data_IF_288908590151
#
_entry.id   IF_288908590151
#
_cell.length_a   1.000
_cell.length_b   1.000
_cell.length_c   1.000
_cell.angle_alpha   90.00
_cell.angle_beta   90.00
_cell.angle_gamma   90.00
#
_symmetry.space_group_name_H-M   'P 1'
#
loop_
_entity.id
_entity.type
_entity.pdbx_description
1 polymer ?
#
# COMPACT_ATOMS: atom_id res chain seq x y z
N UNK A 1 29.40 -36.94 -18.76
CA UNK A 1 29.98 -35.61 -18.95
C UNK A 1 28.41 -34.79 -19.39
N UNK A 2 27.94 -34.65 -20.18
CA UNK A 2 26.58 -33.87 -20.19
C UNK A 2 26.00 -33.53 -19.45
N UNK A 3 25.37 -34.52 -18.63
CA UNK A 3 24.69 -34.40 -17.42
C UNK A 3 24.97 -33.95 -16.32
N UNK A 4 26.31 -33.78 -16.19
CA UNK A 4 26.65 -32.38 -14.79
C UNK A 4 27.05 -31.28 -15.44
N UNK A 5 27.26 -31.00 -16.85
CA UNK A 5 27.10 -29.61 -17.34
C UNK A 5 25.76 -28.84 -17.51
N UNK A 6 24.38 -30.12 -17.66
CA UNK A 6 23.23 -29.44 -17.38
C UNK A 6 23.00 -29.05 -16.15
N UNK A 7 23.65 -29.76 -15.11
CA UNK A 7 22.86 -29.65 -13.45
C UNK A 7 23.33 -28.58 -13.11
N UNK A 8 24.87 -28.33 -13.55
CA UNK A 8 25.58 -26.79 -13.17
C UNK A 8 24.93 -25.41 -13.76
N UNK A 9 24.76 -25.81 -15.27
CA UNK A 9 23.52 -24.63 -15.68
C UNK A 9 22.32 -24.30 -14.74
N UNK A 10 21.81 -25.68 -14.68
CA UNK A 10 20.36 -25.24 -13.55
C UNK A 10 20.55 -24.41 -12.18
N UNK A 11 21.52 -24.63 -11.96
CA UNK A 11 22.28 -24.28 -10.56
C UNK A 11 22.58 -23.10 -10.73
N UNK A 12 23.04 -22.72 -11.88
CA UNK A 12 23.40 -21.19 -12.00
C UNK A 12 22.32 -20.45 -12.78
N UNK A 13 21.51 -20.83 -13.32
CA UNK A 13 20.26 -19.88 -13.46
C UNK A 13 19.13 -19.72 -12.12
N UNK A 14 19.31 -21.07 -11.42
CA UNK A 14 18.83 -20.99 -10.00
C UNK A 14 19.38 -19.51 -8.68
N UNK A 15 20.30 -19.65 -9.17
CA UNK A 15 21.63 -18.54 -7.65
C UNK A 15 21.10 -17.14 -8.45
N UNK A 16 21.27 -16.94 -10.14
CA UNK A 16 20.89 -15.93 -10.66
C UNK A 16 19.42 -15.68 -10.22
N UNK A 17 18.92 -15.88 -10.39
CA UNK A 17 17.11 -16.00 -10.08
C UNK A 17 16.66 -15.60 -8.87
N UNK A 18 17.78 -16.36 -7.54
CA UNK A 18 17.82 -16.31 -6.35
C UNK A 18 18.40 -14.92 -6.03
N UNK A 19 19.60 -14.50 -6.42
CA UNK A 19 20.49 -13.15 -6.42
C UNK A 19 19.71 -11.77 -7.00
N UNK A 20 19.08 -12.06 -8.18
CA UNK A 20 18.55 -10.90 -8.79
C UNK A 20 17.89 -9.96 -7.57
N UNK A 21 17.99 -8.71 -7.67
CA UNK A 21 17.14 -7.67 -6.94
C UNK A 21 15.32 -7.89 -7.27
N UNK A 22 14.70 -8.35 -6.62
CA UNK A 22 13.49 -8.11 -6.60
C UNK A 22 13.34 -6.32 -6.68
N UNK A 23 13.34 -5.99 -7.93
CA UNK A 23 12.72 -4.13 -8.35
C UNK A 23 11.17 -4.35 -7.64
N UNK A 24 10.46 -4.85 -7.39
CA UNK A 24 9.18 -4.94 -6.45
C UNK A 24 8.81 -4.62 -5.06
N UNK A 25 10.09 -4.38 -4.79
CA UNK A 25 10.35 -3.68 -3.26
C UNK A 25 10.36 -2.12 -3.36
N UNK A 26 11.26 -1.82 -4.48
CA UNK A 26 11.00 -0.17 -4.43
C UNK A 26 10.40 0.24 -4.75
N UNK A 27 9.39 -0.77 -6.01
CA UNK A 27 8.31 -0.03 -6.75
C UNK A 27 7.23 0.14 -5.57
N UNK A 28 6.93 -0.88 -4.72
CA UNK A 28 5.77 -0.84 -4.05
C UNK A 28 6.00 0.00 -3.31
N UNK A 29 7.07 0.65 -2.61
CA UNK A 29 7.40 1.82 -1.92
C UNK A 29 6.86 3.26 -2.23
N UNK A 30 7.46 2.92 -3.62
CA UNK A 30 7.19 4.63 -4.64
C UNK A 30 5.41 4.71 -4.64
N UNK A 31 4.65 3.17 -4.66
CA UNK A 31 3.36 3.40 -4.99
C UNK A 31 2.27 3.52 -3.67
N UNK A 32 2.90 3.04 -2.93
CA UNK A 32 2.30 3.42 -0.79
C UNK A 32 2.49 5.01 -1.23
N UNK A 33 3.81 5.21 -1.00
CA UNK A 33 3.99 6.64 -0.72
C UNK A 33 3.07 7.64 -1.58
N UNK A 34 2.80 7.65 -2.82
CA UNK A 34 2.07 8.08 -4.06
C UNK A 34 0.44 8.22 -3.36
N UNK A 35 0.21 6.88 -3.02
CA UNK A 35 -1.60 6.57 -2.70
C UNK A 35 -1.71 7.42 -1.42
N UNK A 36 -0.17 7.23 -0.23
CA UNK A 36 -0.67 7.83 0.60
C UNK A 36 -0.98 9.65 0.94
N UNK A 37 -0.08 9.73 -0.36
CA UNK A 37 -0.44 11.66 -0.62
C UNK A 37 -2.08 12.10 -1.52
N UNK A 38 -2.33 10.81 -2.18
CA UNK A 38 -4.20 11.01 -2.38
C UNK A 38 -4.78 10.45 -1.39
N UNK A 39 -4.37 9.97 -0.57
CA UNK A 39 -5.35 9.61 1.06
C UNK A 39 -5.76 11.02 1.44
N UNK A 40 -4.41 11.80 1.49
CA UNK A 40 -4.19 12.78 2.81
C UNK A 40 -5.06 14.13 1.88
N UNK A 41 -5.05 14.23 0.44
CA UNK A 41 -5.76 14.68 -0.27
C UNK A 41 -7.17 14.71 0.16
N UNK A 42 -7.80 13.52 -0.20
CA UNK A 42 -9.10 12.89 -0.52
C UNK A 42 -9.98 13.39 1.16
N UNK A 43 -9.25 12.51 2.34
CA UNK A 43 -9.41 13.04 3.70
C UNK A 43 -9.61 14.25 3.98
N UNK A 44 -8.76 15.27 3.26
CA UNK A 44 -8.74 16.99 3.56
C UNK A 44 -10.05 17.32 2.69
N UNK A 45 -10.40 16.63 1.62
CA UNK A 45 -11.52 17.28 0.99
C UNK A 45 -13.10 17.04 1.67
N UNK A 46 -13.12 15.60 1.94
CA UNK A 46 -13.92 14.95 3.01
C UNK A 46 -14.28 16.00 4.48
N UNK A 47 -13.67 16.53 5.09
CA UNK A 47 -13.19 17.22 6.07
C UNK A 47 -13.65 18.77 5.82
N UNK A 48 -13.37 19.13 4.85
CA UNK A 48 -13.75 20.75 4.34
C UNK A 48 -15.04 20.39 4.23
N UNK A 49 -15.37 19.28 3.41
CA UNK A 49 -17.02 19.41 3.36
C UNK A 49 -17.70 19.27 4.78
N UNK A 50 -16.81 18.40 5.78
CA UNK A 50 -17.79 18.02 7.04
C UNK A 50 -17.92 19.22 7.98
N UNK A 51 -16.96 19.83 7.19
CA UNK A 51 -16.63 21.34 8.54
C UNK A 51 -15.83 21.21 9.23
N UNK A 52 -14.67 19.99 9.66
CA UNK A 52 -13.52 19.48 10.12
C UNK A 52 -12.39 21.11 10.17
N UNK A 53 -11.96 21.70 11.14
CA UNK A 53 -10.91 22.94 11.04
C UNK A 53 -9.76 21.71 11.11
N UNK A 54 -9.66 20.18 11.60
CA UNK A 54 -8.37 19.44 10.75
C UNK A 54 -7.92 19.27 9.52
N UNK A 55 -6.81 19.02 9.47
CA UNK A 55 -6.08 18.72 8.41
C UNK A 55 -5.08 17.45 8.63
N UNK A 56 -5.11 16.73 7.63
CA UNK A 56 -4.41 15.71 7.81
C UNK A 56 -3.10 15.77 6.94
N UNK A 57 -1.91 15.12 7.21
CA UNK A 57 -0.59 15.31 6.68
C UNK A 57 -0.31 14.18 6.32
N UNK A 58 1.20 13.74 5.44
CA UNK A 58 1.37 12.80 5.61
C UNK A 58 1.46 11.97 6.35
N UNK A 59 2.08 12.23 7.59
CA UNK A 59 2.45 11.98 8.74
C UNK A 59 1.28 11.59 9.28
N UNK A 60 0.04 11.67 8.75
CA UNK A 60 -1.15 10.84 10.52
C UNK A 60 -1.85 10.00 8.86
N UNK A 61 -1.00 9.58 7.66
CA UNK A 61 -0.98 7.97 7.18
C UNK A 61 -0.74 7.16 7.93
N UNK A 62 -1.35 6.16 8.30
CA UNK A 62 -1.19 4.71 8.60
C UNK A 62 -0.52 3.68 7.70
N UNK A 63 0.18 2.50 7.78
CA UNK A 63 1.03 1.71 7.06
C UNK A 63 -0.05 0.85 6.28
N UNK A 64 -0.20 1.08 5.24
CA UNK A 64 -1.69 0.39 4.44
C UNK A 64 -1.19 -1.46 5.42
N UNK A 65 -2.71 -1.90 5.31
CA UNK A 65 -3.19 -3.56 5.84
C UNK A 65 -3.41 -4.02 4.61
N UNK A 66 -2.36 -4.96 4.77
CA UNK A 66 -3.27 -5.93 3.49
C UNK A 66 -4.06 -6.82 4.28
N UNK A 67 -5.27 -6.41 3.74
CA UNK A 67 -6.79 -7.50 3.78
C UNK A 67 -6.88 -8.32 2.93
N UNK A 68 -6.55 -9.97 3.33
CA UNK A 68 -7.02 -10.99 2.13
C UNK A 68 -8.16 -10.78 1.98
N UNK A 69 -8.60 -10.28 0.47
CA UNK A 69 -10.44 -10.37 0.18
C UNK A 69 -10.86 -11.73 -0.03
N UNK A 70 -11.85 -12.35 0.59
CA UNK A 70 -12.78 -13.70 0.17
C UNK A 70 -12.69 -13.95 -1.19
N UNK A 71 -11.63 -14.63 -1.43
CA UNK A 71 -11.75 -15.27 -2.79
C UNK A 71 -10.50 -16.09 -3.19
N UNK A 72 -9.49 -15.84 -2.60
CA UNK A 72 -7.72 -16.01 -2.78
C UNK A 72 -7.39 -14.88 -4.04
N UNK A 73 -7.89 -14.30 -4.45
CA UNK A 73 -7.27 -13.32 -5.25
C UNK A 73 -6.95 -12.14 -4.59
N UNK A 74 -5.85 -11.90 -4.05
CA UNK A 74 -5.18 -10.72 -3.07
C UNK A 74 -5.37 -10.19 -4.12
N UNK A 75 -6.89 -8.80 -3.86
CA UNK A 75 -7.31 -7.80 -4.09
C UNK A 75 -6.72 -6.91 -3.10
N UNK A 76 -5.45 -6.50 -3.17
CA UNK A 76 -4.81 -5.45 -2.65
C UNK A 76 -5.91 -3.94 -2.60
N UNK A 77 -6.79 -4.57 -2.00
CA UNK A 77 -7.92 -3.48 -1.20
C UNK A 77 -7.04 -2.34 -0.19
N UNK A 78 -6.26 -1.46 -0.53
CA UNK A 78 -4.97 -0.94 0.25
C UNK A 78 -5.96 -0.15 1.11
N UNK A 79 -6.81 0.11 1.72
CA UNK A 79 -7.80 0.71 2.66
C UNK A 79 -6.62 1.24 3.17
N UNK A 80 -6.47 2.71 2.72
CA UNK A 80 -5.44 3.49 3.32
C UNK A 80 -6.34 4.67 4.72
N UNK A 81 -5.80 4.56 5.64
CA UNK A 81 -6.22 5.35 6.87
C UNK A 81 -5.46 6.49 7.59
N UNK A 82 -6.08 7.75 7.42
CA UNK A 82 -5.20 8.60 8.29
C UNK A 82 -5.68 8.98 9.35
N UNK A 83 -5.35 9.43 10.62
CA UNK A 83 -5.40 9.54 12.32
C UNK A 83 -4.68 10.55 12.69
N UNK A 84 -5.80 11.87 12.92
CA UNK A 84 -5.15 12.78 13.49
C UNK A 84 -6.53 13.28 14.65
N UNK A 85 -5.67 13.74 16.04
CA UNK A 85 -6.88 14.41 16.84
C UNK A 85 -8.19 13.50 17.21
N UNK A 86 -8.03 12.32 17.18
CA UNK A 86 -9.37 11.53 17.10
C UNK A 86 -10.18 11.37 16.15
N UNK A 87 -10.01 11.71 15.19
CA UNK A 87 -10.92 11.64 13.30
C UNK A 87 -9.42 10.61 12.72
N UNK A 88 -10.69 9.59 12.58
CA UNK A 88 -9.82 8.78 11.58
C UNK A 88 -10.62 9.13 10.12
N UNK A 89 -10.02 9.24 8.62
CA UNK A 89 -10.31 9.26 7.52
C UNK A 89 -9.78 7.73 6.83
N UNK A 90 -11.11 7.04 6.38
CA UNK A 90 -10.99 6.14 5.61
C UNK A 90 -10.87 6.40 4.50
N UNK A 91 -10.20 5.56 3.08
CA UNK A 91 -10.31 5.62 1.69
C UNK A 91 -9.43 4.53 1.29
N UNK A 92 -10.30 3.67 0.00
CA UNK A 92 -9.92 2.61 -0.32
C UNK A 92 -9.36 2.46 -1.57
N UNK A 93 -9.17 4.21 -2.33
CA UNK A 93 -8.80 4.55 -3.54
C UNK A 93 -9.72 4.43 -4.57
N UNK A 94 -11.00 3.94 -4.66
CA UNK A 94 -11.90 4.01 -5.52
C UNK A 94 -13.45 4.95 -4.89
N UNK A 95 -13.83 4.76 -4.21
CA UNK A 95 -14.44 5.49 -3.42
C UNK A 95 -14.69 6.77 -2.76
N UNK A 96 -14.99 7.76 -2.43
CA UNK A 96 -15.33 8.80 -1.43
C UNK A 96 -14.40 8.32 0.17
N UNK A 97 -13.55 9.55 0.65
CA UNK A 97 -13.23 9.11 2.06
C UNK A 97 -14.23 9.31 2.68
N UNK A 98 -14.70 8.16 3.78
CA UNK A 98 -15.03 8.16 4.89
C UNK A 98 -13.97 9.06 6.17
N UNK A 99 -14.92 10.18 6.92
CA UNK A 99 -14.65 10.56 7.87
C UNK A 99 -15.60 9.86 8.91
N UNK A 100 -14.59 9.35 9.71
CA UNK A 100 -15.04 8.82 10.97
C UNK A 100 -14.46 9.44 13.10
N UNK A 101 -15.46 10.12 13.44
CA UNK A 101 -14.69 11.03 14.74
C UNK A 101 -14.68 9.57 15.61
N UNK A 102 -13.97 9.01 16.33
CA UNK A 102 -13.83 8.20 17.72
C UNK A 102 -14.49 9.26 19.15
N UNK A 103 -15.41 8.98 19.47
CA UNK A 103 -15.15 9.42 21.04
C UNK A 103 -14.94 8.97 21.85
#
# INVERSE_FOLDING_TARGET
MRRLWLAMGALALFALWFFLPRDDVETAVRIERRAGLDLVAACNRAAAEAGAAERFSAADVLPARLEEAPGGVVALVSALEARRDGLSCHWDGIEEARLTRRR
#
